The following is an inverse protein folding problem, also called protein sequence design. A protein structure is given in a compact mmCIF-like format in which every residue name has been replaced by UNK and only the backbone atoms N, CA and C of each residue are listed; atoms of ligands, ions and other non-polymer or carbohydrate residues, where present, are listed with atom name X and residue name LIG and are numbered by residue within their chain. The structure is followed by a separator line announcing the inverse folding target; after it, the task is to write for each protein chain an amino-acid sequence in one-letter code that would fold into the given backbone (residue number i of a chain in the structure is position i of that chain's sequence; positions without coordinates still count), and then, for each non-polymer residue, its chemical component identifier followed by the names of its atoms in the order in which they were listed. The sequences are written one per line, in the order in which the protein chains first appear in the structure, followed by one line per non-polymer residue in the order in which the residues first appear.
data_IF_770277122105
#
_entry.id   IF_770277122105
#
_cell.length_a   1.000
_cell.length_b   1.000
_cell.length_c   1.000
_cell.angle_alpha   90.00
_cell.angle_beta   90.00
_cell.angle_gamma   90.00
#
_symmetry.space_group_name_H-M   'P 1'
#
loop_
_entity.id
_entity.type
_entity.pdbx_description
1 polymer ?
#
# COMPACT_ATOMS: atom_id res chain seq x y z
N UNK A 1 -2.37 -19.61 -4.53
CA UNK A 1 -1.80 -19.27 -3.96
C UNK A 1 -0.38 -19.24 -3.76
N UNK A 2 -0.03 -20.74 -3.88
CA UNK A 2 1.59 -20.86 -4.45
C UNK A 2 2.39 -19.56 -4.98
N UNK A 3 1.77 -18.79 -5.73
CA UNK A 3 1.80 -17.79 -6.89
C UNK A 3 2.30 -16.68 -6.32
N UNK A 4 1.63 -16.18 -4.76
CA UNK A 4 1.84 -14.98 -3.83
C UNK A 4 2.76 -15.00 -2.85
N UNK A 5 3.45 -16.44 -2.43
CA UNK A 5 3.91 -16.88 -1.90
C UNK A 5 5.19 -16.83 -2.95
N UNK A 6 5.46 -17.11 -4.01
CA UNK A 6 6.83 -17.24 -4.70
C UNK A 6 6.86 -15.75 -5.24
N UNK A 7 5.72 -14.63 -5.59
CA UNK A 7 5.64 -13.23 -5.88
C UNK A 7 6.45 -12.41 -4.51
N UNK A 8 6.22 -12.69 -3.59
CA UNK A 8 6.48 -12.21 -2.26
C UNK A 8 8.53 -12.75 -2.16
N UNK A 9 8.42 -14.16 -2.33
CA UNK A 9 9.75 -14.69 -1.90
C UNK A 9 10.74 -14.34 -3.43
N UNK A 10 9.89 -13.49 -4.79
CA UNK A 10 10.58 -13.07 -5.61
C UNK A 10 10.76 -11.62 -5.58
N UNK A 11 10.43 -10.99 -4.43
CA UNK A 11 9.87 -9.32 -3.78
C UNK A 11 9.38 -8.74 -5.21
N UNK A 12 8.62 -9.23 -6.07
CA UNK A 12 7.66 -9.26 -7.31
C UNK A 12 6.87 -7.70 -6.70
N UNK A 13 7.15 -6.83 -6.54
CA UNK A 13 5.69 -5.72 -5.47
C UNK A 13 4.88 -5.73 -7.31
N UNK A 14 5.42 -5.49 -8.33
CA UNK A 14 4.21 -5.37 -9.10
C UNK A 14 3.85 -6.66 -9.24
N UNK A 15 4.17 -7.59 -9.78
CA UNK A 15 2.61 -8.68 -9.85
C UNK A 15 1.94 -8.69 -8.51
N UNK A 16 2.39 -8.51 -7.47
CA UNK A 16 1.61 -8.10 -5.87
C UNK A 16 0.60 -7.14 -6.45
N UNK A 17 0.89 -6.19 -6.99
CA UNK A 17 -0.41 -5.31 -7.06
C UNK A 17 -0.73 -5.61 -8.06
N UNK A 18 -0.69 -6.04 -8.81
CA UNK A 18 -1.90 -7.04 -10.00
C UNK A 18 -2.48 -8.06 -9.41
N UNK A 19 -2.44 -8.73 -8.61
CA UNK A 19 -3.23 -9.48 -7.87
C UNK A 19 -4.06 -8.30 -6.85
N UNK A 20 -3.66 -7.83 -6.25
CA UNK A 20 -4.55 -6.96 -5.48
C UNK A 20 -5.62 -5.98 -6.48
N UNK A 21 -5.62 -6.51 -7.36
CA UNK A 21 -6.73 -5.36 -8.67
C UNK A 21 -7.57 -7.45 -9.18
N UNK A 22 -7.26 -8.41 -8.65
CA UNK A 22 -8.14 -9.35 -8.90
C UNK A 22 -9.55 -9.12 -7.95
N UNK A 23 -9.99 -9.61 -8.75
CA UNK A 23 -11.62 -9.94 -8.11
C UNK A 23 -12.14 -10.63 -6.86
N UNK A 24 -10.77 -12.04 -6.85
CA UNK A 24 -10.48 -12.69 -6.15
C UNK A 24 -9.99 -12.44 -4.48
N UNK A 25 -11.03 -11.68 -3.42
CA UNK A 25 -10.94 -10.88 -2.43
C UNK A 25 -9.88 -11.97 -1.08
N UNK A 26 -9.65 -13.04 -1.24
CA UNK A 26 -8.68 -14.02 -0.61
C UNK A 26 -7.61 -13.52 -1.65
N UNK A 27 -7.22 -13.49 -2.81
CA UNK A 27 -5.56 -13.32 -3.03
C UNK A 27 -5.68 -11.77 -3.40
N UNK A 28 -6.47 -10.83 -3.14
CA UNK A 28 -6.27 -9.64 -3.43
C UNK A 28 -5.73 -9.38 -1.16
N UNK A 29 -6.70 -9.64 -0.43
CA UNK A 29 -6.17 -9.62 0.73
C UNK A 29 -4.57 -10.38 1.31
N UNK A 30 -4.55 -11.75 0.73
CA UNK A 30 -3.02 -11.90 0.65
C UNK A 30 -1.62 -11.22 0.27
N UNK A 31 -1.94 -10.51 -0.68
CA UNK A 31 -0.83 -9.70 -1.62
C UNK A 31 -0.79 -8.64 -1.03
N UNK A 32 -1.88 -7.83 -0.27
CA UNK A 32 -1.74 -6.43 0.71
C UNK A 32 -0.74 -6.95 1.80
N UNK A 33 -1.40 -8.43 3.00
CA UNK A 33 -0.51 -8.41 3.59
C UNK A 33 0.89 -9.10 3.56
N UNK A 34 1.23 -9.55 2.15
CA UNK A 34 2.45 -9.88 1.65
C UNK A 34 3.50 -8.51 1.41
N UNK A 35 2.75 -7.45 0.68
CA UNK A 35 3.30 -6.28 0.74
C UNK A 35 3.35 -4.83 2.22
N UNK A 36 2.51 -5.56 3.25
CA UNK A 36 2.97 -5.33 4.14
C UNK A 36 4.07 -5.35 4.97
N UNK A 37 4.31 -6.26 4.92
CA UNK A 37 5.44 -7.63 5.61
C UNK A 37 6.85 -7.24 4.63
N UNK A 38 6.66 -6.80 3.57
CA UNK A 38 8.03 -6.31 2.62
C UNK A 38 8.50 -4.99 3.37
N UNK A 39 7.24 -3.79 4.17
CA UNK A 39 7.46 -2.82 5.02
C UNK A 39 8.14 -1.89 3.72
N UNK A 40 9.40 -1.05 4.26
CA UNK A 40 9.72 0.45 3.78
C UNK A 40 10.15 -0.26 1.99
N UNK A 41 11.04 -1.95 1.70
CA UNK A 41 11.16 -2.07 0.37
C UNK A 41 9.65 -1.89 -0.36
N UNK A 42 8.40 -2.11 -0.09
CA UNK A 42 6.97 -1.91 -0.85
C UNK A 42 6.93 -0.18 -1.12
N UNK A 43 7.50 0.66 -0.21
CA UNK A 43 6.59 1.17 0.62
C UNK A 43 7.39 2.42 -1.45
N UNK A 44 9.01 2.57 -1.67
CA UNK A 44 8.90 3.50 -3.06
C UNK A 44 8.29 2.56 -4.37
N UNK A 45 7.61 1.67 -4.11
CA UNK A 45 7.51 0.84 -5.70
C UNK A 45 5.91 1.37 -5.62
N UNK A 46 5.20 1.56 -4.35
CA UNK A 46 3.54 1.37 -3.61
C UNK A 46 3.58 2.97 -4.13
N UNK A 47 4.29 3.78 -3.69
CA UNK A 47 4.48 5.50 -4.12
C UNK A 47 4.33 5.74 -5.62
N UNK A 48 5.05 4.72 -6.43
CA UNK A 48 5.02 5.16 -8.01
C UNK A 48 3.68 4.27 -8.54
N UNK A 49 3.27 3.44 -8.15
CA UNK A 49 2.00 2.88 -8.35
C UNK A 49 0.54 3.91 -8.37
N UNK A 50 0.34 4.71 -6.80
CA UNK A 50 0.21 5.54 -6.38
C UNK A 50 0.28 6.69 -7.33
N UNK A 51 0.85 6.77 -7.94
CA UNK A 51 1.07 8.20 -9.12
C UNK A 51 0.64 7.79 -10.23
N UNK A 52 1.47 6.63 -11.02
CA UNK A 52 0.94 6.48 -12.37
C UNK A 52 0.05 5.42 -12.35
N UNK A 53 -0.94 4.55 -11.50
CA UNK A 53 -1.40 3.53 -11.30
C UNK A 53 -3.07 3.70 -12.05
N UNK A 54 -4.25 3.08 -12.46
CA UNK A 54 -5.66 4.04 -12.60
C UNK A 54 -6.34 3.68 -10.65
N UNK A 55 -7.59 4.28 -10.81
CA UNK A 55 -8.36 4.36 -9.74
C UNK A 55 -8.33 3.87 -8.34
N UNK A 56 -8.70 2.37 -8.95
CA UNK A 56 -8.77 1.37 -8.48
C UNK A 56 -7.32 0.81 -7.81
N UNK A 57 -6.12 0.81 -8.33
CA UNK A 57 -4.65 0.85 -8.03
C UNK A 57 -4.48 1.86 -7.23
N UNK A 58 -4.91 3.07 -7.37
CA UNK A 58 -4.60 3.91 -6.47
C UNK A 58 -4.83 4.08 -5.14
N UNK A 59 -6.49 3.53 -5.23
CA UNK A 59 -7.37 2.95 -3.54
C UNK A 59 -6.54 1.68 -2.94
N UNK A 60 -6.45 0.75 -3.39
CA UNK A 60 -5.84 -0.55 -3.18
C UNK A 60 -4.44 -0.28 -2.48
N UNK A 61 -3.44 0.42 -3.36
CA UNK A 61 -1.94 1.06 -2.61
C UNK A 61 -2.30 2.22 -1.70
N UNK A 62 -3.12 2.74 -1.62
CA UNK A 62 -3.42 3.69 -0.60
C UNK A 62 -3.42 2.65 0.66
N UNK A 63 -4.71 1.77 0.71
CA UNK A 63 -4.33 0.68 2.01
C UNK A 63 -3.55 -0.12 1.77
N UNK A 64 -3.01 -0.37 1.15
CA UNK A 64 -1.54 -0.95 1.61
C UNK A 64 -0.30 -0.19 2.38
N UNK A 65 -0.15 0.80 1.50
CA UNK A 65 0.38 1.87 2.30
C UNK A 65 0.27 2.39 3.73
N UNK A 66 -1.46 2.27 3.82
CA UNK A 66 -1.66 2.69 5.47
C UNK A 66 -1.20 1.64 6.14
N UNK A 67 -1.20 0.61 5.57
CA UNK A 67 -1.35 -0.76 6.67
C UNK A 67 0.14 -1.52 6.90
N UNK A 68 1.16 -0.73 5.81
CA UNK A 68 2.69 -0.57 6.13
C UNK A 68 3.10 0.04 7.37
N UNK A 69 2.27 1.64 7.32
CA UNK A 69 2.58 2.59 8.48
C UNK A 69 3.68 3.32 8.55
N UNK A 70 4.28 3.50 9.59
CA UNK A 70 5.36 4.34 9.70
C UNK A 70 6.22 4.45 8.39
N UNK A 71 6.82 3.93 7.96
CA UNK A 71 7.93 3.85 6.43
C UNK A 71 7.07 4.68 5.65
N UNK A 72 5.87 4.16 5.39
CA UNK A 72 5.08 5.23 3.94
C UNK A 72 4.60 6.60 4.46
N UNK A 73 4.77 7.15 5.91
CA UNK A 73 4.51 8.27 6.37
C UNK A 73 5.18 9.68 5.40
N UNK A 74 6.49 9.60 5.52
CA UNK A 74 7.44 10.37 5.01
C UNK A 74 6.95 10.45 3.53
N UNK A 75 7.10 9.56 2.61
CA UNK A 75 6.96 9.30 1.78
C UNK A 75 5.52 9.97 1.09
N UNK A 76 3.90 10.08 1.50
CA UNK A 76 3.28 10.13 2.02
C UNK A 76 3.29 11.46 2.11
N UNK A 77 3.70 12.09 3.16
CA UNK A 77 3.63 14.01 3.33
C UNK A 77 4.35 14.48 2.22
N UNK A 78 5.53 13.83 1.51
CA UNK A 78 5.96 13.90 0.07
C UNK A 78 5.04 14.19 -0.65
N UNK A 79 4.34 13.36 -1.02
CA UNK A 79 3.38 13.44 -2.10
C UNK A 79 1.76 14.10 -1.79
N UNK A 80 1.66 14.87 -0.46
CA UNK A 80 0.78 15.59 -0.35
C UNK A 80 1.73 17.07 -1.58
N UNK A 81 2.56 17.45 -1.10
CA UNK A 81 2.94 18.72 -1.58
C UNK A 81 3.27 18.56 -3.36
N UNK A 82 3.10 17.27 -3.85
CA UNK A 82 3.32 17.21 -5.62
C UNK A 82 2.01 18.38 -6.28
N UNK A 83 2.37 18.49 -7.27
CA UNK A 83 0.97 19.10 -7.71
C UNK A 83 -0.12 18.68 -8.49
N UNK A 84 0.15 17.13 -8.44
CA UNK A 84 -1.01 16.22 -9.11
C UNK A 84 -1.91 16.07 -7.89
N UNK A 85 -3.38 16.18 -8.34
CA UNK A 85 -3.83 16.53 -7.52
C UNK A 85 -4.79 14.82 -7.10
N UNK A 86 -4.81 14.51 -8.20
CA UNK A 86 -5.03 12.93 -7.41
C UNK A 86 -4.30 12.39 -6.37
N UNK A 87 -2.71 12.18 -6.63
CA UNK A 87 -1.85 12.08 -6.08
C UNK A 87 -2.09 12.35 -4.38
N UNK A 88 -2.03 13.83 -4.19
CA UNK A 88 -2.12 14.11 -3.38
C UNK A 88 -3.67 13.56 -2.79
N UNK A 89 -4.35 13.37 -3.23
CA UNK A 89 -5.86 13.18 -3.03
C UNK A 89 -5.16 11.49 -2.45
N UNK A 90 -4.99 10.59 -2.78
CA UNK A 90 -4.91 9.19 -2.34
C UNK A 90 -3.74 9.32 -1.12
N UNK A 91 -2.99 10.25 -1.32
CA UNK A 91 -1.66 10.06 -0.16
C UNK A 91 -2.97 11.05 1.25
N UNK A 92 -3.75 11.45 0.91
CA UNK A 92 -4.31 11.91 1.96
C UNK A 92 -5.27 10.82 2.75
N UNK A 93 -5.76 10.24 1.75
CA UNK A 93 -6.18 8.86 2.66
C UNK A 93 -5.51 7.95 2.84
N UNK A 94 -4.20 7.73 2.52
CA UNK A 94 -3.51 6.72 2.84
C UNK A 94 -3.00 7.04 4.69
N UNK A 95 -2.83 8.80 4.68
CA UNK A 95 -2.43 8.80 5.76
C UNK A 95 -3.54 9.16 7.04
N UNK A 96 -4.77 9.30 6.56
CA UNK A 96 -5.61 9.25 7.10
C UNK A 96 -6.37 7.52 7.75
N UNK A 97 -6.14 6.84 6.68
CA UNK A 97 -6.80 5.74 7.35
C UNK A 97 -5.61 4.69 8.33
N UNK A 98 -4.28 5.09 8.13
CA UNK A 98 -3.05 4.79 8.83
C UNK A 98 -3.19 5.39 10.05
N UNK A 99 -3.68 6.74 10.67
CA UNK A 99 -4.17 7.50 11.46
C UNK A 99 -5.16 6.27 12.34
N UNK A 100 -6.71 6.56 11.42
CA UNK A 100 -7.41 5.73 12.00
C UNK A 100 -7.15 4.07 12.52
N UNK A 101 -5.98 3.47 11.82
CA UNK A 101 -5.75 2.16 11.74
C UNK A 101 -4.78 1.82 13.01
N UNK A 102 -3.90 3.20 13.03
CA UNK A 102 -2.77 3.35 14.24
C UNK A 102 -3.20 3.53 15.32
N UNK A 103 -4.62 3.72 15.53
CA UNK A 103 -4.99 4.45 17.19
C UNK A 103 -5.51 3.23 17.74
N UNK A 104 -5.55 2.12 17.15
CA UNK A 104 -5.77 0.73 17.91
C UNK A 104 -4.38 -0.03 18.24
N UNK A 105 -3.23 0.04 18.37
CA UNK A 105 -2.36 -0.38 18.62
C UNK A 105 -0.97 0.28 20.00
N UNK A 106 -1.82 1.13 20.92
CA UNK A 106 -0.83 0.71 22.45
C UNK A 106 -1.93 0.44 23.46
N UNK A 107 -2.83 -1.10 23.24
CA UNK A 107 -3.17 -1.22 24.38
C UNK A 107 -2.05 -2.97 25.23
N UNK A 108 -1.23 -2.92 25.88
CA UNK A 108 -0.54 -3.59 26.21
C UNK A 108 0.51 -3.96 26.01
N UNK A 109 2.14 -3.50 26.28
CA UNK A 109 2.42 -3.68 27.13
C UNK A 109 3.26 -2.73 28.09
#
# INVERSE_FOLDING_TARGET
MADIERLKLEKDIKGLIEILMTEEGDRRMYASIALSEMGDEAVEPLMRALKEGNEDVKWEVAMALARIGEPAVEPLKKALKNDDEEFRYYASIALGNMWIQGHDFKAEE
#
